data_IF_443883202321
#
_entry.id   IF_443883202321
#
_cell.length_a   1.000
_cell.length_b   1.000
_cell.length_c   1.000
_cell.angle_alpha   90.00
_cell.angle_beta   90.00
_cell.angle_gamma   90.00
#
_symmetry.space_group_name_H-M   'P 1'
#
loop_
_entity.id
_entity.type
_entity.pdbx_description
1 polymer ?
#
# COMPACT_ATOMS: atom_id res chain seq x y z
N UNK A 1 -8.00 13.94 -20.56
CA UNK A 1 -8.25 13.25 -19.15
C UNK A 1 -7.39 14.66 -18.21
N UNK A 2 -8.15 15.00 -17.16
CA UNK A 2 -7.49 15.59 -15.87
C UNK A 2 -6.28 15.04 -15.57
N UNK A 3 -5.68 16.32 -15.22
CA UNK A 3 -4.21 15.77 -14.98
C UNK A 3 -4.28 15.14 -13.59
N UNK A 4 -5.54 15.84 -12.58
CA UNK A 4 -5.14 14.90 -11.25
C UNK A 4 -5.39 13.62 -11.32
N UNK A 5 -6.52 13.18 -12.08
CA UNK A 5 -6.86 12.00 -12.46
C UNK A 5 -5.57 11.06 -12.89
N UNK A 6 -4.71 11.13 -13.83
CA UNK A 6 -3.74 11.09 -14.03
C UNK A 6 -2.95 10.47 -12.77
N UNK A 7 -2.55 12.02 -12.03
CA UNK A 7 -1.66 11.59 -10.94
C UNK A 7 -2.34 10.35 -9.76
N UNK A 8 -3.55 10.38 -9.80
CA UNK A 8 -4.13 9.18 -9.00
C UNK A 8 -4.13 8.18 -9.30
N UNK A 9 -4.24 7.89 -10.79
CA UNK A 9 -4.19 6.22 -10.92
C UNK A 9 -2.28 6.26 -11.08
N UNK A 10 -1.49 7.17 -11.30
CA UNK A 10 0.18 6.67 -11.34
C UNK A 10 0.23 6.38 -9.77
N UNK A 11 0.30 7.25 -8.76
CA UNK A 11 -0.08 6.83 -6.94
C UNK A 11 -0.31 5.86 -6.80
N UNK A 12 -1.72 5.48 -7.12
CA UNK A 12 -2.26 3.78 -6.87
C UNK A 12 -1.30 2.97 -7.56
N UNK A 13 -0.71 3.23 -8.69
CA UNK A 13 0.06 1.92 -9.40
C UNK A 13 1.33 2.20 -8.75
N UNK A 14 1.84 2.79 -8.16
CA UNK A 14 3.03 3.45 -7.21
C UNK A 14 2.98 2.44 -5.99
N UNK A 15 1.88 3.02 -5.32
CA UNK A 15 1.34 2.26 -3.74
C UNK A 15 1.25 0.26 -3.78
N UNK A 16 0.67 -0.05 -5.07
CA UNK A 16 0.52 -1.14 -5.54
C UNK A 16 1.74 -2.32 -5.77
N UNK A 17 2.70 -1.43 -6.31
CA UNK A 17 3.75 -2.28 -6.66
C UNK A 17 5.03 -1.89 -5.00
N UNK A 18 4.81 -0.71 -4.51
CA UNK A 18 5.19 -0.84 -3.01
C UNK A 18 4.86 -1.76 -2.21
N UNK A 19 3.39 -1.96 -2.09
CA UNK A 19 3.02 -2.78 -1.32
C UNK A 19 2.98 -4.39 -1.46
N UNK A 20 3.14 -4.75 -2.87
CA UNK A 20 3.16 -5.97 -3.31
C UNK A 20 4.66 -6.71 -3.06
N UNK A 21 5.82 -5.78 -2.99
CA UNK A 21 7.23 -5.60 -2.63
C UNK A 21 7.10 -6.40 -1.20
N UNK A 22 6.43 -5.59 0.00
CA UNK A 22 6.10 -5.84 1.08
C UNK A 22 5.70 -6.93 1.44
N UNK A 23 4.87 -7.13 0.46
CA UNK A 23 4.38 -8.70 1.33
C UNK A 23 4.96 -9.64 0.35
N UNK A 24 5.52 -9.39 -0.22
CA UNK A 24 6.57 -10.76 -1.26
C UNK A 24 8.09 -10.69 0.18
N UNK A 25 8.19 -9.49 0.49
CA UNK A 25 9.24 -9.82 1.75
C UNK A 25 8.99 -10.40 2.76
N UNK A 26 7.24 -9.59 3.15
CA UNK A 26 6.90 -10.83 4.22
C UNK A 26 6.94 -12.38 4.57
N UNK A 27 6.24 -12.62 2.87
CA UNK A 27 5.86 -13.96 2.75
C UNK A 27 7.23 -15.02 2.92
N UNK A 28 8.54 -14.31 1.88
CA UNK A 28 9.86 -14.81 2.65
C UNK A 28 10.72 -13.92 3.69
N UNK A 29 9.88 -13.67 4.58
CA UNK A 29 10.62 -13.17 6.06
C UNK A 29 12.15 -14.00 6.07
N UNK A 30 11.99 -14.85 6.03
CA UNK A 30 13.51 -15.76 5.91
C UNK A 30 14.78 -15.64 5.35
N UNK A 31 14.33 -14.68 4.39
CA UNK A 31 15.52 -14.41 3.66
C UNK A 31 15.57 -12.99 4.17
N UNK A 32 15.31 -12.41 4.82
CA UNK A 32 15.32 -10.51 5.23
C UNK A 32 16.35 -10.75 6.37
N UNK A 33 17.81 -10.27 5.74
CA UNK A 33 18.43 -10.33 7.02
C UNK A 33 18.53 -9.79 8.30
N UNK A 34 17.98 -8.26 9.09
CA UNK A 34 17.36 -7.93 9.73
C UNK A 34 16.93 -9.43 10.43
N UNK A 35 15.64 -10.41 10.19
CA UNK A 35 15.35 -11.12 10.96
C UNK A 35 16.23 -12.17 11.12
N UNK A 36 17.52 -12.80 10.58
CA UNK A 36 18.19 -13.38 10.51
C UNK A 36 19.60 -13.02 11.37
N UNK A 37 20.09 -11.94 11.43
CA UNK A 37 21.06 -11.56 12.04
C UNK A 37 20.36 -11.64 13.51
N UNK A 38 21.72 -12.65 14.01
CA UNK A 38 21.75 -13.18 15.40
C UNK A 38 22.10 -11.64 16.42
N UNK A 39 22.79 -10.96 16.22
CA UNK A 39 23.07 -9.28 17.04
C UNK A 39 21.71 -8.80 17.02
N UNK A 40 20.51 -9.23 16.53
CA UNK A 40 19.30 -8.36 16.55
C UNK A 40 18.39 -8.93 17.59
N UNK A 41 18.23 -8.07 18.36
CA UNK A 41 17.17 -8.77 19.42
C UNK A 41 15.97 -8.99 19.00
N UNK A 42 15.17 -10.31 19.81
CA UNK A 42 13.84 -11.04 19.18
C UNK A 42 12.97 -9.36 19.65
N UNK A 43 12.81 -8.73 20.42
CA UNK A 43 12.10 -7.60 20.19
C UNK A 43 12.26 -6.61 18.99
N UNK A 44 13.47 -6.54 19.05
CA UNK A 44 13.57 -5.57 17.03
C UNK A 44 13.10 -6.42 16.03
N UNK A 45 13.02 -7.89 15.78
CA UNK A 45 12.62 -8.85 14.98
C UNK A 45 10.96 -8.72 14.63
N UNK A 46 10.42 -8.43 15.89
CA UNK A 46 9.19 -8.75 16.04
C UNK A 46 8.86 -6.62 15.60
N UNK A 47 9.51 -6.35 16.46
CA UNK A 47 8.99 -4.73 15.87
C UNK A 47 9.19 -4.78 14.65
N UNK A 48 10.29 -5.20 13.59
CA UNK A 48 10.69 -5.00 11.88
C UNK A 48 9.39 -5.61 11.82
N UNK A 49 8.87 -6.97 11.87
CA UNK A 49 7.65 -7.91 11.31
C UNK A 49 6.41 -6.73 11.58
N UNK A 50 5.83 -6.59 12.38
CA UNK A 50 4.78 -5.71 12.73
C UNK A 50 5.09 -3.97 12.12
N UNK A 51 6.34 -3.21 11.96
CA UNK A 51 6.21 -2.17 11.18
C UNK A 51 6.16 -2.89 9.51
N UNK A 52 6.74 -3.89 8.65
CA UNK A 52 6.20 -3.94 7.77
C UNK A 52 4.69 -4.32 7.38
N UNK A 53 3.79 -4.91 8.23
CA UNK A 53 2.37 -5.40 8.68
C UNK A 53 1.80 -3.84 8.36
N UNK A 54 2.39 -2.96 8.55
CA UNK A 54 1.44 -1.47 9.11
C UNK A 54 1.94 -0.96 7.89
N UNK A 55 2.49 -0.79 7.39
CA UNK A 55 3.19 -0.45 5.82
C UNK A 55 2.24 -1.09 4.95
N UNK A 56 2.25 -2.25 5.03
CA UNK A 56 1.20 -3.01 3.85
C UNK A 56 -0.37 -2.20 3.81
N UNK A 57 -1.03 -2.52 5.47
CA UNK A 57 -2.09 -1.34 5.59
C UNK A 57 -2.43 -0.58 5.35
N UNK A 58 -1.35 0.69 5.54
CA UNK A 58 -1.32 1.93 4.99
C UNK A 58 -1.29 2.15 3.66
N UNK A 59 -1.20 1.67 2.87
CA UNK A 59 -0.89 1.34 1.11
C UNK A 59 -1.98 0.54 0.81
N UNK A 60 -2.58 -0.75 1.50
CA UNK A 60 -3.87 -0.56 0.71
C UNK A 60 -5.44 0.65 1.78
N UNK A 61 -5.29 0.84 2.41
CA UNK A 61 -5.70 2.01 3.15
C UNK A 61 -6.13 3.12 2.08
N UNK A 62 -4.48 3.51 1.50
CA UNK A 62 -4.79 4.69 0.47
C UNK A 62 -5.17 4.36 -0.75
N UNK A 63 -4.62 3.30 -1.42
CA UNK A 63 -5.83 2.58 -2.21
C UNK A 63 -6.76 2.82 -2.27
N UNK A 64 -7.71 2.24 -1.28
CA UNK A 64 -9.29 2.38 -0.87
C UNK A 64 -9.33 4.11 -1.36
N UNK A 65 -8.85 4.61 -0.62
CA UNK A 65 -9.13 6.38 -0.56
C UNK A 65 -9.48 5.88 -2.18
N UNK A 66 -8.26 6.30 -2.91
CA UNK A 66 -8.30 6.61 -4.20
C UNK A 66 -9.35 6.15 -4.86
N UNK A 67 -9.42 4.61 -5.01
CA UNK A 67 -10.69 4.01 -5.40
C UNK A 67 -12.42 5.02 -5.29
N UNK A 68 -12.34 4.73 -4.02
CA UNK A 68 -13.66 5.34 -3.04
C UNK A 68 -13.99 6.61 -4.05
N UNK A 69 -12.86 7.86 -4.04
CA UNK A 69 -12.86 9.12 -4.44
C UNK A 69 -13.38 8.84 -6.29
N UNK A 70 -12.93 7.88 -7.14
CA UNK A 70 -13.42 7.48 -8.35
C UNK A 70 -14.35 7.40 -8.41
N UNK A 71 -14.66 6.46 -7.46
CA UNK A 71 -16.15 6.30 -7.68
C UNK A 71 -17.26 7.11 -7.31
N UNK A 72 -17.04 8.10 -6.38
CA UNK A 72 -18.00 8.89 -6.27
C UNK A 72 -17.88 10.32 -6.79
N UNK A 73 -16.72 10.43 -7.83
CA UNK A 73 -16.78 11.38 -9.09
C UNK A 73 -17.55 10.72 -10.25
N UNK A 74 -17.20 9.09 -10.45
CA UNK A 74 -18.46 8.78 -11.65
C UNK A 74 -19.97 9.08 -10.84
N UNK A 75 -20.51 8.60 -9.80
CA UNK A 75 -21.84 8.95 -9.63
C UNK A 75 -21.92 10.46 -8.98
N UNK A 76 -21.57 11.48 -9.08
CA UNK A 76 -22.07 12.79 -9.38
C UNK A 76 -22.15 13.11 -10.66
N UNK A 77 -21.17 12.03 -11.93
CA UNK A 77 -21.62 12.64 -12.74
C UNK A 77 -22.63 12.21 -13.86
N UNK A 78 -23.11 10.93 -12.86
CA UNK A 78 -24.59 9.95 -13.58
C UNK A 78 -25.81 11.15 -13.25
N UNK A 79 -25.76 11.76 -11.90
CA UNK A 79 -26.95 12.77 -11.16
C UNK A 79 -26.96 14.26 -12.03
N UNK A 80 -25.95 14.75 -12.62
CA UNK A 80 -25.87 15.93 -13.16
C UNK A 80 -26.85 15.55 -15.09
N UNK A 81 -26.60 14.25 -15.39
CA UNK A 81 -27.37 14.14 -16.80
C UNK A 81 -28.22 13.60 -16.88
N UNK A 82 -29.05 13.04 -15.57
CA UNK A 82 -30.47 13.09 -15.83
C UNK A 82 -31.47 13.87 -14.70
#
# INVERSE_FOLDING_TARGET
>A
MDLKKVFLYVACLVLLIKGGKTIWELINFNQIMELNDVANSTAYKIGFVVGMLVEVVVFFGLIKIIYDYFLKEKEMTSNTIN
#
